data_IF_759276311297
#
_entry.id   IF_759276311297
#
_cell.length_a   1.000
_cell.length_b   1.000
_cell.length_c   1.000
_cell.angle_alpha   90.00
_cell.angle_beta   90.00
_cell.angle_gamma   90.00
#
_symmetry.space_group_name_H-M   'P 1'
#
loop_
_entity.id
_entity.type
_entity.pdbx_description
1 polymer ?
#
# COMPACT_ATOMS: atom_id res chain seq x y z
N UNK A 1 3.24 48.72 -37.91
CA UNK A 1 1.98 47.34 -37.68
C UNK A 1 2.63 46.29 -37.10
N UNK A 2 2.87 45.90 -35.86
CA UNK A 2 3.64 44.73 -34.72
C UNK A 2 2.33 43.81 -34.69
N UNK A 3 2.28 43.09 -35.25
CA UNK A 3 1.61 41.60 -35.06
C UNK A 3 2.43 41.16 -33.82
N UNK A 4 1.67 41.42 -32.84
CA UNK A 4 1.72 40.51 -31.20
C UNK A 4 0.90 39.47 -31.53
N UNK A 5 0.35 38.24 -31.44
CA UNK A 5 0.26 37.28 -31.52
C UNK A 5 -0.45 37.03 -30.23
N UNK A 6 -1.71 37.55 -30.13
CA UNK A 6 -2.73 37.94 -29.45
C UNK A 6 -3.42 36.30 -28.59
N UNK A 7 -2.22 35.41 -28.19
CA UNK A 7 -2.49 33.96 -28.26
C UNK A 7 -1.28 33.57 -26.30
N UNK A 8 -0.83 34.13 -25.93
CA UNK A 8 0.12 33.93 -24.79
C UNK A 8 -0.31 34.72 -23.28
N UNK A 9 -1.54 35.10 -23.50
CA UNK A 9 -2.04 35.29 -21.78
C UNK A 9 -2.38 34.46 -20.93
N UNK A 10 -1.88 33.69 -20.29
CA UNK A 10 -2.17 32.61 -19.27
C UNK A 10 -3.08 33.31 -18.63
N UNK A 11 -4.28 33.20 -18.64
CA UNK A 11 -5.20 34.29 -17.47
C UNK A 11 -5.99 32.63 -17.09
N UNK A 12 -6.33 32.70 -15.63
CA UNK A 12 -7.34 32.16 -15.05
C UNK A 12 -8.96 31.99 -15.39
N UNK A 13 -8.89 30.81 -15.95
CA UNK A 13 -10.03 30.55 -16.50
C UNK A 13 -11.15 29.28 -15.34
N UNK A 14 -12.29 29.20 -15.91
CA UNK A 14 -12.96 28.07 -15.36
C UNK A 14 -12.00 26.99 -15.54
N UNK A 15 -11.47 26.05 -16.28
CA UNK A 15 -10.75 25.34 -16.32
C UNK A 15 -9.54 24.91 -16.07
N UNK A 16 -8.66 26.40 -15.39
CA UNK A 16 -7.51 26.43 -15.37
C UNK A 16 -7.12 25.34 -13.93
N UNK A 17 -7.93 25.01 -13.47
CA UNK A 17 -7.55 24.25 -12.23
C UNK A 17 -9.07 23.72 -12.10
N UNK A 18 -8.75 21.81 -11.94
CA UNK A 18 -9.72 20.80 -11.82
C UNK A 18 -9.22 20.45 -9.93
N UNK A 19 -10.16 19.43 -9.90
CA UNK A 19 -9.93 18.99 -8.47
C UNK A 19 -9.83 19.65 -7.51
N UNK A 20 -11.21 21.02 -7.16
CA UNK A 20 -11.18 21.91 -6.08
C UNK A 20 -9.92 22.96 -5.90
N UNK A 21 -9.19 23.03 -6.85
CA UNK A 21 -8.34 23.88 -6.95
C UNK A 21 -8.84 25.44 -7.14
N UNK A 22 -8.25 26.42 -7.03
CA UNK A 22 -8.62 27.77 -7.12
C UNK A 22 -7.52 28.48 -7.74
N UNK A 23 -8.15 28.99 -9.21
CA UNK A 23 -6.88 29.62 -9.85
C UNK A 23 -6.33 31.13 -9.27
N UNK A 24 -5.04 31.43 -9.63
CA UNK A 24 -4.39 32.67 -8.88
C UNK A 24 -3.21 32.36 -9.82
N UNK A 25 -2.88 33.70 -10.16
CA UNK A 25 -1.84 34.26 -10.76
C UNK A 25 -0.55 34.47 -9.67
N UNK A 26 0.48 33.80 -9.81
CA UNK A 26 1.71 34.07 -9.13
C UNK A 26 2.74 34.61 -9.64
N UNK A 27 2.77 35.15 -10.36
CA UNK A 27 4.11 36.08 -11.24
C UNK A 27 4.22 36.04 -12.51
N UNK A 28 5.12 35.10 -13.35
CA UNK A 28 4.74 35.19 -14.65
C UNK A 28 3.77 33.79 -15.38
N UNK A 29 3.27 32.99 -13.79
CA UNK A 29 2.76 31.84 -14.25
C UNK A 29 1.04 31.62 -13.52
N UNK A 30 0.82 30.54 -13.92
CA UNK A 30 -0.79 30.06 -13.22
C UNK A 30 -0.50 29.27 -12.01
N UNK A 31 -0.79 29.24 -10.79
CA UNK A 31 -0.86 28.29 -10.17
C UNK A 31 -2.05 28.13 -9.44
N UNK A 32 -2.54 26.45 -9.08
CA UNK A 32 -3.61 25.98 -8.94
C UNK A 32 -3.46 26.15 -6.94
N UNK A 33 -4.70 26.45 -5.90
CA UNK A 33 -4.43 26.79 -4.77
C UNK A 33 -5.36 26.23 -4.06
N UNK A 34 -4.92 24.90 -3.62
CA UNK A 34 -5.69 23.54 -3.20
C UNK A 34 -5.41 23.87 -1.51
N UNK A 35 -6.65 24.88 -1.20
CA UNK A 35 -7.08 24.86 0.29
C UNK A 35 -8.28 23.43 1.02
N UNK A 36 -8.18 22.38 1.52
CA UNK A 36 -8.29 21.19 2.07
C UNK A 36 -7.66 21.10 3.52
N UNK A 37 -9.06 21.48 4.47
CA UNK A 37 -9.12 21.14 5.95
C UNK A 37 -9.05 19.02 5.78
N UNK A 38 -8.34 18.83 6.11
CA UNK A 38 -7.97 17.07 6.52
C UNK A 38 -8.08 17.24 7.44
N UNK A 39 -8.69 16.11 7.95
CA UNK A 39 -8.47 15.70 9.93
C UNK A 39 -7.17 14.63 9.50
N UNK A 40 -6.41 14.68 10.60
CA UNK A 40 -5.26 13.86 11.12
C UNK A 40 -5.47 12.33 11.29
N UNK A 41 -6.81 11.84 11.51
CA UNK A 41 -7.21 10.34 11.94
C UNK A 41 -6.49 9.33 10.48
N UNK A 42 -5.59 8.31 10.92
CA UNK A 42 -5.42 7.41 10.07
C UNK A 42 -6.15 6.28 9.61
N UNK A 43 -6.46 6.58 8.19
CA UNK A 43 -7.57 5.74 7.80
C UNK A 43 -6.84 5.29 6.18
N UNK A 44 -6.12 4.48 5.99
CA UNK A 44 -5.06 4.81 4.45
C UNK A 44 -6.37 4.17 3.42
N UNK A 45 -5.80 4.98 2.04
CA UNK A 45 -6.48 4.45 1.16
C UNK A 45 -5.37 4.01 -0.15
N UNK A 46 -5.48 3.70 -0.50
CA UNK A 46 -4.59 3.23 -2.11
C UNK A 46 -5.20 4.20 -3.52
N UNK A 47 -4.46 4.81 -3.85
CA UNK A 47 -4.83 6.11 -5.01
C UNK A 47 -4.31 4.53 -6.09
N UNK A 48 -5.55 5.77 -7.57
CA UNK A 48 -5.49 4.97 -8.49
C UNK A 48 -3.63 5.20 -9.57
N UNK A 49 -3.05 6.30 -8.70
CA UNK A 49 -1.70 5.83 -9.17
C UNK A 49 -0.03 5.46 -8.44
N UNK A 50 -1.00 4.27 -7.81
CA UNK A 50 0.01 3.91 -6.67
C UNK A 50 0.47 4.07 -5.54
N UNK A 51 0.20 5.38 -5.45
CA UNK A 51 0.38 5.99 -3.99
C UNK A 51 -0.38 6.02 -2.84
N UNK A 52 0.02 5.52 -1.47
CA UNK A 52 -1.02 5.21 -0.31
C UNK A 52 -0.70 6.45 0.74
N UNK A 53 -2.44 7.09 0.82
CA UNK A 53 -2.96 8.33 1.31
C UNK A 53 -3.58 8.38 2.82
N UNK A 54 -3.09 9.10 3.69
CA UNK A 54 -3.26 8.69 4.87
C UNK A 54 -4.58 8.82 5.27
N UNK A 55 -5.48 9.70 4.83
CA UNK A 55 -6.70 9.27 4.41
C UNK A 55 -6.89 10.31 3.55
N UNK A 56 -8.72 9.78 2.32
CA UNK A 56 -8.97 10.42 1.30
C UNK A 56 -8.86 11.66 0.77
N UNK A 57 -8.75 12.65 2.21
CA UNK A 57 -8.95 13.85 2.19
C UNK A 57 -6.86 14.70 1.30
N UNK A 58 -6.37 13.76 2.30
CA UNK A 58 -4.99 13.56 1.51
C UNK A 58 -4.76 13.51 -0.04
N UNK A 59 -5.40 12.39 -0.22
CA UNK A 59 -5.83 11.93 -1.59
C UNK A 59 -6.31 13.12 -2.56
N UNK A 60 -7.79 13.83 -1.96
CA UNK A 60 -8.37 14.59 -3.08
C UNK A 60 -7.03 15.90 -2.96
N UNK A 61 -6.69 16.36 -2.06
CA UNK A 61 -5.37 17.47 -2.01
C UNK A 61 -4.61 17.10 -2.92
N UNK A 62 -4.12 15.55 -3.19
CA UNK A 62 -2.96 15.56 -4.24
C UNK A 62 -3.32 15.53 -5.26
N UNK A 63 -4.81 15.05 -5.99
CA UNK A 63 -5.37 14.98 -6.85
C UNK A 63 -5.44 16.82 -7.66
N UNK A 64 -5.58 17.60 -6.52
CA UNK A 64 -5.74 19.41 -6.76
C UNK A 64 -4.55 19.41 -6.95
N UNK A 65 -3.49 19.44 -6.31
CA UNK A 65 -1.74 19.79 -6.16
C UNK A 65 -1.16 19.18 -7.87
N UNK A 66 -1.75 17.73 -8.06
CA UNK A 66 -1.08 17.73 -9.22
C UNK A 66 -1.99 18.10 -10.57
N UNK A 67 -2.62 18.41 -10.62
CA UNK A 67 -4.21 18.42 -11.40
C UNK A 67 -4.19 17.68 -12.14
N UNK A 68 -4.30 16.43 -12.04
CA UNK A 68 -4.75 14.74 -12.20
C UNK A 68 -5.72 14.02 -10.90
N UNK A 69 -6.73 13.36 -12.07
CA UNK A 69 -7.15 12.85 -11.32
C UNK A 69 -7.35 11.45 -10.34
N UNK A 70 -6.92 11.24 -9.39
CA UNK A 70 -6.84 10.11 -8.46
C UNK A 70 -7.96 9.70 -7.35
N UNK A 71 -7.98 8.52 -8.08
CA UNK A 71 -9.50 7.81 -7.33
C UNK A 71 -8.81 6.87 -6.27
N UNK A 72 -9.84 6.35 -5.61
CA UNK A 72 -9.80 5.17 -4.63
C UNK A 72 -9.48 3.76 -5.34
N UNK A 73 -8.66 2.91 -5.14
CA UNK A 73 -8.54 2.10 -5.44
C UNK A 73 -8.77 0.65 -4.49
N UNK A 74 -8.43 0.98 -4.24
CA UNK A 74 -8.79 -0.19 -2.23
C UNK A 74 -8.51 0.55 -1.19
N UNK A 75 -9.27 0.29 -0.10
CA UNK A 75 -9.39 0.54 1.12
C UNK A 75 -8.23 0.09 1.82
N UNK A 76 -7.22 0.71 2.79
CA UNK A 76 -6.05 0.33 3.31
C UNK A 76 -4.82 1.23 2.18
N UNK A 77 -3.45 0.78 2.82
CA UNK A 77 -2.47 1.21 1.52
C UNK A 77 -2.12 0.41 0.63
N UNK A 78 -1.65 1.57 -0.50
CA UNK A 78 -1.16 0.47 -1.57
C UNK A 78 0.45 -0.65 -1.28
N UNK A 79 0.08 -1.78 -2.00
CA UNK A 79 1.35 -2.58 -1.34
C UNK A 79 2.18 -1.94 -2.43
N UNK A 80 2.94 -1.12 -2.00
CA UNK A 80 4.34 -0.65 -2.89
C UNK A 80 5.08 -1.51 -2.67
N UNK A 81 5.21 -2.26 -3.50
CA UNK A 81 6.56 -2.85 -3.95
C UNK A 81 7.99 -2.03 -4.22
N UNK A 82 8.35 -1.89 -2.93
CA UNK A 82 9.50 -0.45 -3.25
C UNK A 82 10.36 -1.10 -1.78
N UNK A 83 10.85 -2.23 -2.02
CA UNK A 83 12.51 -2.35 -1.88
C UNK A 83 13.36 -1.35 -2.53
N UNK A 84 13.43 -0.12 -2.11
CA UNK A 84 14.55 0.94 -2.57
C UNK A 84 15.85 -0.01 -2.02
N UNK A 85 16.55 -0.70 -3.25
CA UNK A 85 17.54 -1.35 -3.09
C UNK A 85 18.66 0.29 -3.90
N UNK A 86 19.26 0.69 -3.20
CA UNK A 86 20.41 1.78 -3.49
C UNK A 86 21.33 0.58 -4.26
N UNK A 87 21.37 0.67 -5.31
CA UNK A 87 22.02 0.11 -6.34
C UNK A 87 22.80 0.79 -7.76
N UNK A 88 22.91 1.70 -7.45
CA UNK A 88 24.00 2.49 -8.25
C UNK A 88 25.19 1.74 -8.89
N UNK A 89 24.83 0.73 -9.98
CA UNK A 89 25.78 0.26 -10.73
C UNK A 89 26.09 0.45 -12.25
N UNK A 90 27.04 1.57 -12.37
CA UNK A 90 27.18 1.77 -13.98
C UNK A 90 27.92 0.73 -14.38
N UNK A 91 28.12 -0.02 -15.07
CA UNK A 91 28.71 -0.98 -15.70
C UNK A 91 28.77 -1.35 -17.05
N UNK A 92 29.32 -0.55 -18.01
CA UNK A 92 29.31 -0.17 -19.13
C UNK A 92 30.04 -1.73 -20.13
N UNK A 93 29.21 -3.17 -20.25
CA UNK A 93 29.44 -4.00 -21.00
C UNK A 93 29.32 -4.97 -21.93
N UNK A 94 29.99 -3.92 -23.70
CA UNK A 94 29.48 -5.08 -24.46
C UNK A 94 29.33 -6.25 -24.81
N UNK A 95 28.74 -7.25 -24.53
CA UNK A 95 28.72 -8.70 -24.62
C UNK A 95 27.24 -9.43 -24.83
N UNK A 96 26.86 -10.18 -25.78
CA UNK A 96 26.06 -10.60 -26.44
C UNK A 96 25.48 -11.88 -25.77
N UNK A 97 24.41 -12.85 -25.57
CA UNK A 97 24.15 -14.64 -25.86
C UNK A 97 23.50 -14.52 -24.62
N UNK A 98 22.59 -14.51 -24.36
CA UNK A 98 21.72 -15.75 -23.58
C UNK A 98 21.99 -16.94 -22.77
N UNK A 99 22.30 -16.66 -21.31
CA UNK A 99 21.98 -17.60 -20.17
C UNK A 99 21.96 -17.24 -19.22
N UNK A 100 20.51 -16.56 -19.12
CA UNK A 100 19.82 -16.07 -17.59
C UNK A 100 20.13 -17.48 -16.95
N UNK A 101 21.40 -17.56 -16.36
CA UNK A 101 21.76 -18.42 -15.09
C UNK A 101 20.32 -18.29 -13.91
N UNK A 102 19.62 -19.39 -14.28
CA UNK A 102 18.59 -18.92 -12.69
C UNK A 102 18.70 -19.01 -11.51
N UNK A 103 18.98 -17.89 -10.90
CA UNK A 103 19.43 -17.88 -9.10
C UNK A 103 18.48 -18.99 -8.63
N UNK A 104 19.43 -19.81 -8.03
CA UNK A 104 18.20 -21.52 -7.31
C UNK A 104 16.80 -20.59 -6.36
N UNK A 105 17.15 -19.34 -6.43
CA UNK A 105 16.17 -19.01 -5.60
C UNK A 105 14.84 -18.47 -6.27
N UNK A 106 13.90 -18.87 -6.22
CA UNK A 106 12.31 -18.12 -6.46
C UNK A 106 12.08 -16.42 -5.93
N UNK A 107 11.61 -15.78 -6.45
CA UNK A 107 10.99 -14.60 -6.46
C UNK A 107 10.89 -14.09 -4.87
N UNK A 108 11.21 -13.94 -4.20
CA UNK A 108 10.90 -13.59 -2.52
C UNK A 108 9.91 -12.47 -2.64
N UNK A 109 8.95 -12.88 -1.77
CA UNK A 109 7.60 -11.46 -1.45
C UNK A 109 7.86 -11.23 0.06
N UNK A 110 6.90 -10.25 0.34
CA UNK A 110 6.79 -9.78 1.20
C UNK A 110 8.07 -9.46 2.38
N UNK A 111 9.11 -8.93 1.46
CA UNK A 111 10.14 -8.15 2.50
C UNK A 111 11.16 -9.55 2.87
N UNK A 112 10.74 -10.76 1.98
CA UNK A 112 11.76 -12.09 2.03
C UNK A 112 13.09 -12.12 1.47
N UNK A 113 14.05 -11.57 2.46
CA UNK A 113 15.23 -12.05 1.48
C UNK A 113 16.08 -13.23 1.18
N UNK A 114 16.53 -13.42 -0.16
CA UNK A 114 17.04 -14.83 -0.80
C UNK A 114 18.36 -14.83 0.01
N UNK A 115 18.69 -15.75 0.06
CA UNK A 115 20.20 -16.49 0.86
C UNK A 115 20.50 -17.31 -0.32
N UNK A 116 21.19 -17.36 -1.21
CA UNK A 116 21.82 -18.17 -2.04
C UNK A 116 22.86 -19.09 -1.65
N UNK A 117 23.85 -19.16 -0.12
CA UNK A 117 24.39 -19.82 0.48
C UNK A 117 24.21 -20.53 1.33
N UNK A 118 22.80 -20.41 1.94
CA UNK A 118 22.32 -21.71 2.45
C UNK A 118 22.40 -22.72 1.56
N UNK A 119 22.55 -24.28 2.47
CA UNK A 119 21.95 -25.04 1.84
C UNK A 119 20.54 -26.06 0.96
N UNK A 120 19.55 -24.95 2.08
CA UNK A 120 18.29 -24.87 1.47
C UNK A 120 17.61 -23.72 1.27
N UNK A 121 18.28 -23.20 -0.51
CA UNK A 121 17.48 -22.55 -0.94
C UNK A 121 16.61 -21.66 -0.79
N UNK A 122 15.81 -20.82 -0.05
CA UNK A 122 14.75 -20.39 0.32
C UNK A 122 14.68 -18.93 0.84
N UNK A 123 13.66 -18.61 0.93
CA UNK A 123 13.38 -16.83 1.19
C UNK A 123 13.26 -17.04 2.55
N UNK A 124 14.35 -16.12 3.36
CA UNK A 124 14.60 -15.81 4.66
C UNK A 124 14.19 -14.57 5.08
N UNK A 125 13.22 -14.45 6.60
CA UNK A 125 12.61 -13.72 7.26
C UNK A 125 13.45 -12.76 8.39
N UNK A 126 14.33 -11.34 8.22
CA UNK A 126 14.64 -10.54 8.82
C UNK A 126 13.70 -9.21 9.65
N UNK A 127 12.68 -10.26 10.31
CA UNK A 127 11.95 -9.17 11.04
C UNK A 127 12.20 -9.12 12.60
N UNK A 128 12.16 -7.88 12.98
CA UNK A 128 12.26 -8.12 14.59
C UNK A 128 10.90 -7.40 15.26
N UNK A 129 10.19 -8.06 15.93
CA UNK A 129 9.04 -7.46 16.64
C UNK A 129 9.08 -7.32 18.15
N UNK A 130 10.27 -7.51 18.62
CA UNK A 130 10.52 -7.25 20.04
C UNK A 130 10.45 -6.16 20.89
N UNK A 131 10.30 -4.89 20.05
CA UNK A 131 10.02 -3.48 20.13
C UNK A 131 8.94 -2.77 20.31
N UNK A 132 7.74 -3.97 19.31
CA UNK A 132 6.17 -3.72 19.62
C UNK A 132 5.07 -3.59 20.47
N UNK A 133 4.45 -3.20 20.72
CA UNK A 133 3.88 -3.22 21.83
C UNK A 133 2.67 -4.10 21.62
N UNK A 134 1.96 -4.48 22.74
CA UNK A 134 0.61 -5.21 22.31
C UNK A 134 -0.62 -4.62 21.85
N UNK A 135 -1.41 -5.18 20.65
CA UNK A 135 -2.10 -4.10 20.00
C UNK A 135 -2.79 -5.59 19.11
N UNK A 136 -3.80 -6.30 19.37
CA UNK A 136 -4.21 -7.41 18.95
C UNK A 136 -4.76 -7.39 17.63
N UNK A 137 -4.71 -7.98 16.62
CA UNK A 137 -5.31 -8.17 15.16
C UNK A 137 -5.63 -9.02 14.53
N UNK A 138 -6.73 -9.85 14.19
CA UNK A 138 -7.19 -10.42 13.40
C UNK A 138 -7.10 -10.07 11.93
N UNK A 139 -6.31 -11.23 11.39
CA UNK A 139 -5.48 -11.10 10.30
C UNK A 139 -6.50 -11.85 8.69
N UNK A 140 -6.35 -11.73 7.71
CA UNK A 140 -7.44 -12.54 6.66
C UNK A 140 -6.82 -13.99 6.88
N UNK A 141 -6.19 -14.29 7.07
CA UNK A 141 -5.78 -16.07 7.08
C UNK A 141 -6.35 -16.07 8.41
N UNK A 142 -7.53 -15.80 9.26
CA UNK A 142 -7.79 -15.86 10.20
C UNK A 142 -7.42 -15.88 12.02
N UNK A 143 -5.93 -16.05 11.38
CA UNK A 143 -5.41 -15.92 12.52
C UNK A 143 -5.69 -14.71 13.89
N UNK A 144 -5.32 -14.52 15.06
CA UNK A 144 -5.58 -14.10 16.03
C UNK A 144 -3.42 -13.32 16.07
N UNK A 145 -3.23 -11.91 15.73
CA UNK A 145 -1.69 -11.63 15.97
C UNK A 145 -1.88 -10.67 17.04
N UNK A 146 -0.68 -10.86 17.91
CA UNK A 146 -0.38 -10.06 19.07
C UNK A 146 -0.24 -8.49 18.92
N UNK A 147 0.38 -8.22 17.74
CA UNK A 147 0.29 -6.78 16.75
C UNK A 147 0.75 -6.80 15.34
N UNK A 148 0.41 -5.95 15.07
CA UNK A 148 1.20 -5.93 13.56
C UNK A 148 2.09 -6.09 12.61
N UNK A 149 2.88 -6.13 13.89
CA UNK A 149 4.48 -6.70 13.10
C UNK A 149 4.49 -8.33 12.94
N UNK A 150 3.54 -9.09 13.80
CA UNK A 150 3.81 -10.46 13.56
C UNK A 150 2.74 -10.97 12.55
N UNK A 151 1.87 -9.75 12.45
CA UNK A 151 1.19 -10.43 10.69
C UNK A 151 2.23 -9.98 9.65
N UNK A 152 2.83 -8.76 9.57
CA UNK A 152 4.02 -8.94 8.88
C UNK A 152 5.10 -10.25 8.40
N UNK A 153 5.24 -10.47 9.62
CA UNK A 153 6.43 -11.38 9.82
C UNK A 153 5.85 -12.89 9.32
N UNK A 154 4.53 -13.55 9.63
CA UNK A 154 3.67 -14.74 9.21
C UNK A 154 3.60 -14.27 7.58
N UNK A 155 3.38 -12.74 7.14
CA UNK A 155 3.82 -13.02 5.33
C UNK A 155 4.55 -13.14 4.71
N UNK A 156 5.83 -12.60 5.77
CA UNK A 156 6.95 -13.08 5.07
C UNK A 156 7.15 -14.77 5.09
N UNK A 157 7.05 -15.61 6.01
CA UNK A 157 7.44 -16.53 6.53
C UNK A 157 6.73 -17.89 5.30
N UNK A 158 5.46 -17.61 5.30
CA UNK A 158 4.44 -18.15 4.53
C UNK A 158 4.48 -17.78 2.95
N UNK A 159 5.03 -16.93 2.49
CA UNK A 159 5.23 -16.27 1.46
C UNK A 159 3.55 -16.04 0.85
N UNK A 160 2.61 -15.33 1.50
CA UNK A 160 1.30 -14.99 1.53
C UNK A 160 1.01 -13.76 2.15
N UNK A 161 -0.60 -13.44 1.36
CA UNK A 161 -0.56 -12.07 1.46
C UNK A 161 -1.24 -12.27 2.74
N UNK A 162 -0.96 -11.57 3.85
CA UNK A 162 -2.04 -11.58 4.95
C UNK A 162 -2.18 -10.12 5.59
N UNK A 163 -3.20 -10.09 5.70
CA UNK A 163 -3.38 -8.36 5.41
C UNK A 163 -4.27 -8.38 6.50
N UNK A 164 -4.61 -7.25 7.49
CA UNK A 164 -5.33 -6.71 9.00
C UNK A 164 -6.85 -6.89 8.23
N UNK A 165 -7.68 -7.84 9.23
CA UNK A 165 -8.85 -7.76 8.95
C UNK A 165 -9.48 -6.89 9.91
N UNK A 166 -9.43 -6.82 10.63
CA UNK A 166 -9.86 -5.54 12.19
C UNK A 166 -8.83 -5.90 13.33
N UNK A 167 -8.89 -4.63 14.01
CA UNK A 167 -8.28 -4.72 15.18
C UNK A 167 -9.11 -6.14 16.36
N UNK A 168 -8.29 -6.37 17.79
CA UNK A 168 -8.50 -7.16 18.25
C UNK A 168 -8.75 -8.56 17.98
N UNK A 169 -8.67 -9.78 18.92
CA UNK A 169 -8.51 -11.05 18.02
C UNK A 169 -9.84 -12.00 17.49
N UNK A 170 -9.67 -12.58 16.45
CA UNK A 170 -10.90 -13.17 15.95
C UNK A 170 -11.83 -13.90 16.55
N UNK A 171 -13.17 -13.23 16.12
CA UNK A 171 -13.94 -14.44 16.65
C UNK A 171 -14.31 -15.63 15.99
N UNK A 172 -15.56 -16.17 16.83
CA UNK A 172 -16.25 -17.36 15.28
C UNK A 172 -16.43 -17.23 13.95
N UNK A 173 -17.29 -16.08 14.01
CA UNK A 173 -17.83 -15.50 13.01
C UNK A 173 -16.66 -15.14 11.91
N UNK A 174 -15.54 -14.58 11.89
CA UNK A 174 -14.38 -14.58 11.48
C UNK A 174 -13.93 -15.49 10.83
N UNK A 175 -14.13 -16.77 10.63
CA UNK A 175 -13.88 -17.79 10.03
C UNK A 175 -14.60 -18.38 8.47
N UNK A 176 -15.61 -17.58 8.26
CA UNK A 176 -16.91 -17.70 7.21
C UNK A 176 -15.62 -17.31 5.82
N UNK A 177 -15.00 -17.15 5.73
CA UNK A 177 -14.49 -17.23 4.05
C UNK A 177 -13.11 -18.53 3.69
N UNK A 178 -13.69 -19.71 4.51
CA UNK A 178 -12.83 -20.67 4.19
C UNK A 178 -14.24 -21.53 3.54
N UNK A 179 -13.89 -22.12 2.35
CA UNK A 179 -15.49 -22.98 2.12
C UNK A 179 -15.29 -23.93 2.48
N UNK A 180 -17.05 -24.80 3.12
CA UNK A 180 -16.74 -26.01 3.56
C UNK A 180 -17.78 -26.18 4.79
N UNK A 181 -18.88 -27.00 4.35
CA UNK A 181 -20.21 -27.26 4.97
C UNK A 181 -19.54 -27.99 6.55
N UNK A 182 -20.21 -27.67 7.21
CA UNK A 182 -20.54 -28.78 8.60
C UNK A 182 -21.46 -28.07 9.45
N UNK A 183 -23.22 -28.30 8.75
CA UNK A 183 -24.15 -28.60 10.22
C UNK A 183 -23.70 -29.97 11.06
N UNK A 184 -23.58 -30.01 12.22
CA UNK A 184 -24.41 -30.30 12.88
C UNK A 184 -24.36 -29.37 14.78
N UNK A 185 -25.42 -29.19 14.89
CA UNK A 185 -25.50 -28.31 16.03
C UNK A 185 -25.68 -29.34 17.30
N UNK A 186 -25.14 -29.00 18.46
CA UNK A 186 -25.34 -29.52 20.01
C UNK A 186 -25.69 -28.77 20.49
N UNK A 187 -26.92 -28.19 21.25
CA UNK A 187 -27.74 -27.80 22.03
C UNK A 187 -26.95 -27.66 23.30
N UNK A 188 -27.21 -26.02 23.60
CA UNK A 188 -26.54 -25.56 25.28
C UNK A 188 -27.57 -26.56 26.23
N UNK A 189 -27.04 -27.19 27.47
CA UNK A 189 -27.48 -27.68 28.58
C UNK A 189 -26.96 -27.49 29.59
N UNK A 190 -27.77 -26.41 30.74
CA UNK A 190 -26.97 -25.72 32.06
C UNK A 190 -28.00 -26.67 33.13
N UNK A 191 -27.12 -27.48 33.55
CA UNK A 191 -27.57 -27.36 34.84
C UNK A 191 -26.81 -27.74 36.36
N UNK A 192 -27.62 -26.50 37.16
CA UNK A 192 -26.56 -26.01 38.30
C UNK A 192 -26.18 -26.92 39.31
N UNK A 193 -25.70 -26.83 39.89
CA UNK A 193 -25.78 -28.08 41.52
C UNK A 193 -24.57 -27.32 42.55
#
# INVERSE_FOLDING_TARGET
ELNVRDSDVRVCDESSCKYGGVCKEEGDGLKCACQFQCHTNYIPVCGSNGDTYQNECFLRRASCKHQKEITVVSRGPCYSDNGSGSGEGEYEGSGTEVQRKHSKCGVCKYRAECDEDAENVGCVCNIDCSGYSFNPVCASDGSSYNNPCFVREASCLRQEQIDIRHLGHCSETDDTNAVGKKDDGMQYRPEVK
#
